data_IF_841243294143
#
_entry.id   IF_841243294143
#
_cell.length_a   1.000
_cell.length_b   1.000
_cell.length_c   1.000
_cell.angle_alpha   90.00
_cell.angle_beta   90.00
_cell.angle_gamma   90.00
#
_symmetry.space_group_name_H-M   'P 1'
#
loop_
_entity.id
_entity.type
_entity.pdbx_description
1 polymer ?
#
# COMPACT_ATOMS: atom_id res chain seq x y z
N UNK A 1 18.52 -7.80 -12.45
CA UNK A 1 17.03 -7.96 -12.70
C UNK A 1 16.33 -9.24 -11.94
N UNK A 2 15.46 -8.84 -10.90
CA UNK A 2 14.86 -9.81 -10.13
C UNK A 2 14.22 -11.02 -10.75
N UNK A 3 14.46 -12.11 -10.59
CA UNK A 3 13.86 -13.54 -11.19
C UNK A 3 13.46 -14.09 -9.81
N UNK A 4 12.29 -14.59 -10.24
CA UNK A 4 11.06 -15.58 -9.21
C UNK A 4 11.97 -17.03 -8.98
N UNK A 5 12.35 -17.43 -8.12
CA UNK A 5 13.24 -18.87 -8.32
C UNK A 5 12.68 -19.40 -8.21
N UNK A 6 11.47 -19.75 -6.70
CA UNK A 6 10.46 -20.52 -6.53
C UNK A 6 9.11 -20.43 -5.49
N UNK A 7 8.26 -20.58 -6.15
CA UNK A 7 6.80 -20.42 -5.37
C UNK A 7 6.26 -21.80 -5.05
N UNK A 8 6.01 -21.81 -3.81
CA UNK A 8 5.56 -23.12 -3.09
C UNK A 8 4.34 -22.90 -1.84
N UNK A 9 3.39 -23.68 -1.71
CA UNK A 9 2.67 -23.65 -0.11
C UNK A 9 3.37 -23.85 1.13
N UNK A 10 3.21 -22.95 1.72
CA UNK A 10 3.38 -23.36 3.04
C UNK A 10 2.08 -22.98 4.06
N UNK A 11 1.36 -24.12 3.94
CA UNK A 11 0.12 -24.10 4.75
C UNK A 11 -0.85 -22.45 4.26
N UNK A 12 -1.18 -21.95 4.91
CA UNK A 12 -2.25 -20.82 4.08
C UNK A 12 -1.30 -19.62 3.54
N UNK A 13 0.05 -19.76 3.71
CA UNK A 13 1.24 -18.91 2.92
C UNK A 13 1.38 -19.48 1.74
N UNK A 14 0.97 -18.56 0.55
CA UNK A 14 2.08 -18.82 -0.77
C UNK A 14 3.35 -17.65 -0.76
N UNK A 15 4.33 -18.61 -0.44
CA UNK A 15 5.69 -18.24 -0.29
C UNK A 15 6.42 -18.02 -2.14
N UNK A 16 6.81 -16.87 -1.90
CA UNK A 16 7.56 -16.20 -3.21
C UNK A 16 9.03 -16.50 -3.10
N UNK A 17 9.84 -16.94 -3.56
CA UNK A 17 11.10 -16.53 -3.37
C UNK A 17 11.93 -16.24 -4.59
N UNK A 18 12.50 -15.02 -4.53
CA UNK A 18 13.55 -14.41 -5.77
C UNK A 18 14.53 -14.28 -5.28
N UNK A 19 15.46 -13.89 -6.63
CA UNK A 19 16.94 -14.20 -6.94
C UNK A 19 17.55 -12.86 -7.42
N UNK A 20 18.14 -12.24 -7.34
CA UNK A 20 18.61 -10.98 -8.17
C UNK A 20 19.73 -11.51 -9.07
N UNK A 21 20.60 -12.71 -8.64
CA UNK A 21 22.11 -13.48 -9.55
C UNK A 21 21.59 -14.72 -9.87
N UNK A 22 20.04 -15.00 -9.71
CA UNK A 22 19.35 -16.69 -10.62
C UNK A 22 19.92 -17.99 -9.63
N UNK A 23 20.36 -17.99 -8.46
CA UNK A 23 21.04 -18.72 -7.90
C UNK A 23 20.78 -18.32 -6.53
N UNK A 24 20.96 -17.43 -5.86
CA UNK A 24 21.03 -17.18 -4.38
C UNK A 24 19.74 -16.26 -3.85
N UNK A 25 18.73 -16.85 -2.51
CA UNK A 25 17.74 -16.28 -2.94
C UNK A 25 17.83 -14.61 -1.95
N UNK A 26 17.57 -13.77 -2.75
CA UNK A 26 17.43 -12.72 -2.34
C UNK A 26 16.60 -11.64 -1.27
N UNK A 27 15.30 -12.41 -1.68
CA UNK A 27 14.30 -11.81 -0.96
C UNK A 27 12.65 -12.93 -1.03
N UNK A 28 12.03 -12.59 0.15
CA UNK A 28 11.25 -13.98 0.30
C UNK A 28 9.98 -12.86 0.71
N UNK A 29 8.78 -13.06 -0.09
CA UNK A 29 7.45 -12.57 0.10
C UNK A 29 6.84 -13.83 0.70
N UNK A 30 5.52 -13.32 1.79
CA UNK A 30 4.88 -14.00 1.91
C UNK A 30 3.40 -13.67 1.91
N UNK A 31 2.39 -14.30 1.29
CA UNK A 31 1.27 -14.18 0.80
C UNK A 31 -0.04 -14.71 1.55
N UNK A 32 -0.65 -14.62 2.47
CA UNK A 32 -1.98 -15.16 2.67
C UNK A 32 -2.83 -15.67 1.59
N UNK A 33 -3.00 -16.82 1.17
CA UNK A 33 -4.02 -17.28 0.31
C UNK A 33 -5.09 -17.14 0.07
N UNK A 34 -5.68 -16.75 1.33
CA UNK A 34 -7.12 -16.09 1.61
C UNK A 34 -7.13 -14.71 2.34
N UNK A 35 -6.49 -13.75 1.75
CA UNK A 35 -6.86 -12.51 2.64
C UNK A 35 -8.20 -12.06 1.72
N UNK A 36 -8.64 -11.65 2.17
CA UNK A 36 -9.60 -10.99 1.66
C UNK A 36 -9.28 -9.77 0.99
N UNK A 37 -10.09 -9.54 -0.03
CA UNK A 37 -9.31 -8.12 -1.39
C UNK A 37 -9.44 -6.78 -0.24
N UNK A 38 -8.34 -6.27 -0.14
CA UNK A 38 -8.25 -4.53 0.80
C UNK A 38 -8.93 -4.30 -0.27
N UNK A 39 -10.28 -3.88 -0.03
CA UNK A 39 -11.03 -2.69 -1.18
C UNK A 39 -10.07 -1.77 -0.06
N UNK A 40 -9.64 -0.62 -0.82
CA UNK A 40 -9.33 0.49 -0.44
C UNK A 40 -10.37 1.35 -0.02
N UNK A 41 -10.03 1.88 1.54
CA UNK A 41 -11.22 2.56 1.94
C UNK A 41 -11.33 3.95 1.21
N UNK A 42 -12.36 4.48 0.78
CA UNK A 42 -12.85 5.46 -0.20
C UNK A 42 -11.90 6.32 0.98
N UNK A 43 -11.04 7.26 0.10
CA UNK A 43 -10.26 8.16 0.80
C UNK A 43 -11.07 9.74 1.27
N UNK A 44 -11.05 9.99 2.34
CA UNK A 44 -11.94 11.18 2.40
C UNK A 44 -10.60 12.25 1.37
N UNK A 45 -11.82 13.32 0.89
CA UNK A 45 -11.15 14.21 0.12
C UNK A 45 -10.06 15.59 0.74
N UNK A 46 -9.20 15.22 0.55
CA UNK A 46 -8.45 16.33 1.40
C UNK A 46 -8.62 18.00 1.02
N UNK A 47 -8.71 18.66 1.98
CA UNK A 47 -9.11 19.99 1.77
C UNK A 47 -8.29 20.27 0.59
N UNK A 48 -8.80 21.50 -0.22
CA UNK A 48 -8.50 21.69 -1.33
C UNK A 48 -7.46 23.17 -0.64
N UNK A 49 -6.80 23.61 -1.36
CA UNK A 49 -5.81 24.81 -0.97
C UNK A 49 -6.85 25.74 -0.72
N UNK A 50 -7.62 26.39 -2.24
CA UNK A 50 -9.06 26.90 -1.96
C UNK A 50 -10.11 26.79 -0.42
N UNK A 51 -10.22 25.70 -0.27
CA UNK A 51 -10.59 25.33 1.15
C UNK A 51 -9.80 25.83 2.15
N UNK A 52 -8.41 25.92 1.81
CA UNK A 52 -7.76 26.47 3.14
C UNK A 52 -7.68 27.81 3.41
N UNK A 53 -7.80 28.82 2.10
CA UNK A 53 -7.87 30.04 2.05
C UNK A 53 -8.77 31.18 2.47
N UNK A 54 -9.69 30.31 2.07
CA UNK A 54 -11.25 30.47 2.71
C UNK A 54 -11.56 29.90 4.23
N UNK A 55 -10.99 28.92 5.11
CA UNK A 55 -11.23 29.05 5.83
C UNK A 55 -10.60 30.00 6.76
N UNK A 56 -9.12 30.42 6.58
CA UNK A 56 -8.34 31.15 7.16
C UNK A 56 -9.17 32.68 6.93
N UNK A 57 -9.16 33.41 6.06
CA UNK A 57 -10.56 34.26 5.43
C UNK A 57 -11.54 34.29 6.39
N UNK A 58 -12.59 33.21 6.29
CA UNK A 58 -13.72 33.18 7.65
C UNK A 58 -13.17 33.05 8.76
N UNK A 59 -12.50 32.42 9.34
CA UNK A 59 -12.05 32.36 10.48
C UNK A 59 -11.27 34.15 11.35
N UNK A 60 -10.75 35.00 9.94
CA UNK A 60 -10.41 36.23 10.27
C UNK A 60 -11.31 37.34 10.61
N UNK A 61 -12.28 36.97 10.16
CA UNK A 61 -13.74 37.61 10.03
C UNK A 61 -14.61 37.58 11.20
N UNK A 62 -14.63 36.47 12.09
CA UNK A 62 -15.04 35.86 13.08
C UNK A 62 -16.26 35.02 12.53
N UNK A 63 -16.76 34.83 11.62
CA UNK A 63 -17.67 34.03 10.75
C UNK A 63 -17.59 32.14 11.56
N UNK A 64 -16.57 31.65 11.59
CA UNK A 64 -16.48 30.68 11.65
C UNK A 64 -15.31 30.35 13.33
#
# INVERSE_FOLDING_TARGET
MIKVLQKYKDGDYEVIEYTSDGITISHTDRIIFNSPPITPEPSEPEPTLEDKINFIYYKNMGVI
#
